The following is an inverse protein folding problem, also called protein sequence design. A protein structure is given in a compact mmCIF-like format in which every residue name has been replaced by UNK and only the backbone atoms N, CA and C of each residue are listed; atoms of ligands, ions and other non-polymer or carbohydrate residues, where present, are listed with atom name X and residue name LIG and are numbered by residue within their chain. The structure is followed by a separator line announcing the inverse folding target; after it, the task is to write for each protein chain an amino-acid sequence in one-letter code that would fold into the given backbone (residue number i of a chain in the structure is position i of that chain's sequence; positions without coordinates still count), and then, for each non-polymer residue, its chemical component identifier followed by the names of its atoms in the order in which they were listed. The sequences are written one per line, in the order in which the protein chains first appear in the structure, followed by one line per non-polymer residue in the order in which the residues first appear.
data_IF_822733125846
#
_entry.id   IF_822733125846
#
_cell.length_a   1.000
_cell.length_b   1.000
_cell.length_c   1.000
_cell.angle_alpha   90.00
_cell.angle_beta   90.00
_cell.angle_gamma   90.00
#
_symmetry.space_group_name_H-M   'P 1'
#
loop_
_entity.id
_entity.type
_entity.pdbx_description
1 polymer ?
#
# COMPACT_ATOMS: atom_id res chain seq x y z
N UNK A 1 6.11 -5.72 -56.87
CA UNK A 1 5.56 -7.01 -57.36
C UNK A 1 5.97 -7.38 -55.73
N UNK A 2 4.34 -7.48 -54.63
CA UNK A 2 4.43 -7.83 -53.36
C UNK A 2 3.74 -9.39 -53.70
N UNK A 3 4.67 -10.17 -53.13
CA UNK A 3 4.22 -11.52 -53.10
C UNK A 3 4.07 -12.12 -51.68
N UNK A 4 3.02 -12.76 -51.68
CA UNK A 4 2.29 -13.15 -50.64
C UNK A 4 2.43 -14.27 -50.08
N UNK A 5 2.64 -14.46 -48.36
CA UNK A 5 3.19 -15.24 -47.79
C UNK A 5 1.79 -15.12 -46.71
N UNK A 6 0.97 -15.66 -46.48
CA UNK A 6 0.02 -16.27 -46.13
C UNK A 6 0.47 -17.07 -44.60
N UNK A 7 0.71 -16.78 -43.60
CA UNK A 7 0.72 -18.08 -42.17
C UNK A 7 -0.74 -17.58 -41.78
N UNK A 8 -1.17 -19.16 -41.73
CA UNK A 8 -2.78 -19.34 -40.91
C UNK A 8 -2.02 -20.12 -39.83
N UNK A 9 -2.45 -19.39 -38.70
CA UNK A 9 -2.11 -19.97 -36.72
C UNK A 9 -3.90 -20.35 -36.99
N UNK A 10 -4.16 -21.95 -36.64
CA UNK A 10 -5.41 -21.94 -35.85
C UNK A 10 -4.96 -22.20 -34.81
N UNK A 11 -5.63 -21.21 -33.89
CA UNK A 11 -5.37 -21.20 -32.33
C UNK A 11 -7.34 -21.69 -31.90
N UNK A 12 -6.89 -22.92 -30.87
CA UNK A 12 -8.38 -23.15 -30.58
C UNK A 12 -7.96 -22.34 -29.22
N UNK A 13 -9.09 -21.51 -28.92
CA UNK A 13 -9.57 -21.19 -27.88
C UNK A 13 -10.33 -22.10 -26.88
N UNK A 14 -9.94 -21.95 -25.58
CA UNK A 14 -10.92 -22.70 -24.30
C UNK A 14 -11.96 -21.61 -23.85
N UNK A 15 -12.80 -22.41 -23.09
CA UNK A 15 -14.15 -22.64 -23.25
C UNK A 15 -14.20 -21.31 -22.48
N UNK A 16 -15.55 -20.80 -22.67
CA UNK A 16 -15.88 -19.36 -22.18
C UNK A 16 -16.16 -19.49 -20.51
N UNK A 17 -15.42 -19.06 -19.59
CA UNK A 17 -15.75 -19.00 -18.01
C UNK A 17 -17.10 -18.25 -17.52
N UNK A 18 -18.03 -18.61 -17.28
CA UNK A 18 -19.66 -18.11 -17.27
C UNK A 18 -19.32 -16.96 -16.35
N UNK A 19 -19.79 -15.50 -16.57
CA UNK A 19 -19.93 -14.42 -15.46
C UNK A 19 -21.37 -14.26 -14.78
N UNK A 20 -21.36 -14.86 -13.88
CA UNK A 20 -22.84 -14.86 -13.00
C UNK A 20 -23.16 -13.42 -12.95
N UNK A 21 -24.31 -12.94 -13.76
CA UNK A 21 -25.17 -11.79 -13.53
C UNK A 21 -25.93 -12.03 -12.14
N UNK A 22 -25.68 -10.97 -11.37
CA UNK A 22 -26.93 -11.15 -10.42
C UNK A 22 -28.23 -10.49 -11.10
N UNK A 23 -29.49 -10.87 -10.79
CA UNK A 23 -31.02 -10.94 -10.74
C UNK A 23 -31.17 -9.27 -10.39
N UNK A 24 -31.43 -8.31 -10.50
CA UNK A 24 -32.39 -7.38 -10.02
C UNK A 24 -33.94 -8.11 -9.35
N UNK A 25 -34.03 -7.52 -8.20
CA UNK A 25 -35.16 -7.94 -7.36
C UNK A 25 -35.91 -5.85 -6.97
N UNK A 26 -36.79 -5.81 -7.41
CA UNK A 26 -37.50 -4.87 -6.80
C UNK A 26 -38.22 -5.08 -5.68
N UNK A 27 -38.77 -4.30 -4.60
CA UNK A 27 -39.06 -3.85 -3.28
C UNK A 27 -38.48 -3.02 -2.48
N UNK A 28 -39.43 -1.87 -2.63
CA UNK A 28 -39.87 -1.00 -2.34
C UNK A 28 -40.13 -1.09 -0.10
N UNK A 29 -39.30 -0.55 0.80
CA UNK A 29 -40.40 -0.39 1.62
C UNK A 29 -38.96 0.33 2.90
N UNK A 30 -39.44 2.01 3.26
CA UNK A 30 -38.75 2.27 4.36
C UNK A 30 -39.03 1.84 5.65
N UNK A 31 -37.39 1.54 6.02
CA UNK A 31 -37.53 1.08 7.98
C UNK A 31 -36.62 2.03 7.93
N UNK A 32 -37.03 2.97 8.28
CA UNK A 32 -35.71 4.26 9.80
C UNK A 32 -35.03 2.78 10.45
N UNK A 33 -33.96 2.14 10.39
CA UNK A 33 -33.43 1.22 11.30
C UNK A 33 -31.95 2.45 12.05
N UNK A 34 -31.56 1.90 12.99
CA UNK A 34 -30.82 2.17 13.63
C UNK A 34 -29.73 2.12 13.29
N UNK A 35 -28.17 3.31 12.87
CA UNK A 35 -27.14 2.67 11.94
C UNK A 35 -26.00 1.69 12.47
N UNK A 36 -26.35 0.27 12.02
CA UNK A 36 -25.46 -1.32 12.10
C UNK A 36 -24.71 -0.65 11.18
N UNK A 37 -23.68 0.07 11.16
CA UNK A 37 -21.91 0.41 10.66
C UNK A 37 -21.81 -0.97 9.41
N UNK A 38 -22.45 -1.21 8.50
CA UNK A 38 -21.77 -2.07 7.62
C UNK A 38 -20.29 -2.35 7.73
N UNK A 39 -19.66 -3.53 8.39
CA UNK A 39 -18.74 -3.98 8.65
C UNK A 39 -17.61 -3.34 7.38
N UNK A 40 -16.41 -3.15 7.20
CA UNK A 40 -15.52 -3.02 6.28
C UNK A 40 -15.46 -3.96 5.79
N UNK A 41 -15.59 -3.97 3.72
CA UNK A 41 -15.64 -5.37 3.30
C UNK A 41 -14.52 -6.01 3.08
N UNK A 42 -14.18 -6.96 2.94
CA UNK A 42 -13.17 -8.12 2.83
C UNK A 42 -13.07 -8.16 1.96
N UNK A 43 -11.89 -8.89 1.24
CA UNK A 43 -10.78 -9.53 -0.13
C UNK A 43 -9.87 -10.48 0.35
N UNK A 44 -10.59 -11.50 -0.72
CA UNK A 44 -9.43 -12.64 -0.54
C UNK A 44 -8.18 -12.47 -0.82
N UNK A 45 -6.87 -12.29 -0.42
CA UNK A 45 -5.67 -12.57 -0.81
C UNK A 45 -5.04 -13.69 -0.95
N UNK A 46 -5.46 -14.49 -0.04
CA UNK A 46 -5.09 -16.16 -0.66
C UNK A 46 -6.09 -17.00 0.18
N UNK A 47 -6.08 -17.97 -0.45
CA UNK A 47 -7.05 -19.67 0.07
C UNK A 47 -7.53 -18.92 1.43
N UNK A 48 -6.71 -19.03 2.60
CA UNK A 48 -6.64 -19.00 4.13
C UNK A 48 -6.43 -17.27 4.52
N UNK A 49 -6.83 -16.25 3.75
CA UNK A 49 -6.22 -15.04 4.26
C UNK A 49 -7.08 -14.19 3.62
N UNK A 50 -7.89 -13.80 4.43
CA UNK A 50 -9.10 -12.71 4.49
C UNK A 50 -8.56 -11.39 4.83
N UNK A 51 -8.73 -10.09 4.26
CA UNK A 51 -8.19 -9.00 4.77
C UNK A 51 -9.32 -7.80 4.55
N UNK A 52 -9.32 -6.80 5.05
CA UNK A 52 -10.27 -5.65 5.03
C UNK A 52 -9.45 -4.60 3.82
N UNK A 53 -10.30 -4.34 2.89
CA UNK A 53 -10.46 -3.53 1.76
C UNK A 53 -9.65 -1.91 1.96
N UNK A 54 -10.10 -1.55 3.00
CA UNK A 54 -8.72 -0.99 3.76
C UNK A 54 -7.68 -1.16 4.81
N UNK A 55 -6.60 -1.01 4.94
CA UNK A 55 -5.48 -1.36 5.77
C UNK A 55 -5.17 -0.40 6.54
N UNK A 56 -4.63 -0.56 8.15
CA UNK A 56 -4.22 0.87 8.54
C UNK A 56 -2.61 0.71 8.76
N UNK A 57 -2.26 1.38 7.78
CA UNK A 57 -0.96 1.51 7.97
C UNK A 57 -0.54 2.36 9.16
N UNK A 58 1.00 1.92 9.97
CA UNK A 58 1.13 2.65 11.30
C UNK A 58 2.40 3.20 11.16
N UNK A 59 2.97 3.90 10.40
CA UNK A 59 4.14 4.05 9.80
C UNK A 59 4.17 5.98 11.08
N UNK A 60 2.74 6.18 11.78
CA UNK A 60 3.14 7.19 12.11
C UNK A 60 2.82 6.83 14.03
N UNK A 61 3.25 5.86 14.46
CA UNK A 61 2.52 5.10 15.50
C UNK A 61 4.35 5.07 16.40
N UNK A 62 4.37 5.63 17.24
CA UNK A 62 5.87 6.31 18.11
C UNK A 62 6.45 7.08 17.62
N UNK A 63 6.07 8.12 16.65
CA UNK A 63 6.73 9.73 15.93
C UNK A 63 5.56 10.36 16.60
N UNK A 64 4.36 10.70 15.41
CA UNK A 64 3.44 11.28 15.45
C UNK A 64 2.48 11.57 16.55
N UNK A 65 2.83 10.13 16.90
CA UNK A 65 1.16 9.46 17.95
C UNK A 65 1.99 9.06 18.74
N UNK A 66 1.86 8.98 20.19
CA UNK A 66 1.66 8.50 21.45
C UNK A 66 1.69 7.10 21.44
N UNK A 67 2.00 6.43 22.78
CA UNK A 67 1.85 4.68 22.58
C UNK A 67 0.17 4.77 23.19
N UNK A 68 -0.69 5.86 24.26
CA UNK A 68 -2.21 5.89 24.33
C UNK A 68 -2.66 6.21 22.87
N UNK A 69 -2.28 7.24 22.11
CA UNK A 69 -2.54 7.82 20.92
C UNK A 69 -3.03 6.83 19.93
N UNK A 70 -2.10 6.09 19.52
CA UNK A 70 -1.61 4.82 18.93
C UNK A 70 -3.16 3.38 19.27
N UNK A 71 -2.54 3.54 20.18
CA UNK A 71 -3.49 2.82 20.89
C UNK A 71 -5.41 3.08 20.35
N UNK A 72 -5.76 4.29 21.05
CA UNK A 72 -6.93 4.57 20.30
C UNK A 72 -6.79 4.89 18.88
N UNK A 73 -6.45 4.83 18.16
CA UNK A 73 -6.27 4.91 16.25
C UNK A 73 -6.50 3.04 16.05
N UNK A 74 -5.63 2.27 16.79
CA UNK A 74 -6.01 1.11 16.59
C UNK A 74 -6.97 0.43 17.73
N UNK A 75 -7.44 0.82 18.45
CA UNK A 75 -8.88 0.10 18.55
C UNK A 75 -10.23 1.11 17.98
N UNK A 76 -10.15 2.06 17.27
CA UNK A 76 -10.79 2.63 16.59
C UNK A 76 -10.96 1.79 15.26
N UNK A 77 -10.16 1.42 14.72
CA UNK A 77 -9.65 0.52 13.55
C UNK A 77 -10.63 -0.69 13.54
N UNK A 78 -9.90 -0.92 14.72
CA UNK A 78 -10.94 -2.47 14.93
C UNK A 78 -12.00 -2.65 15.15
N UNK A 79 -12.70 -1.87 16.05
CA UNK A 79 -13.64 -1.88 16.16
C UNK A 79 -14.76 -1.21 14.89
N UNK A 80 -14.20 -0.60 14.18
CA UNK A 80 -14.87 -0.31 12.22
C UNK A 80 -14.61 -1.68 11.65
N UNK A 81 -14.11 -2.69 12.28
CA UNK A 81 -13.81 -3.86 11.25
C UNK A 81 -12.54 -3.99 10.46
N UNK A 82 -11.58 -3.02 10.70
CA UNK A 82 -10.23 -3.22 9.40
C UNK A 82 -9.38 -4.19 10.33
N UNK A 83 -9.45 -5.13 10.18
CA UNK A 83 -8.86 -6.57 10.83
C UNK A 83 -7.17 -6.63 9.88
N UNK A 84 -6.65 -5.64 9.21
CA UNK A 84 -5.85 -5.47 8.24
C UNK A 84 -4.66 -4.57 8.47
N UNK A 85 -3.21 -4.68 9.30
CA UNK A 85 -2.79 -3.10 9.99
C UNK A 85 -1.31 -3.93 8.94
N UNK A 86 -0.64 -2.85 8.35
CA UNK A 86 0.64 -2.64 8.05
C UNK A 86 1.80 -1.50 8.43
N UNK A 87 2.81 -2.87 8.94
CA UNK A 87 4.08 -2.02 9.47
C UNK A 87 5.37 -2.26 9.11
N UNK A 88 6.44 -1.87 9.29
CA UNK A 88 7.60 -2.06 8.80
C UNK A 88 9.11 -1.82 9.96
N UNK A 89 9.89 -2.81 10.00
CA UNK A 89 10.78 -2.79 10.75
C UNK A 89 11.30 -1.40 10.93
N UNK A 90 11.69 -0.71 9.75
CA UNK A 90 12.29 1.18 10.02
C UNK A 90 10.94 1.65 10.75
N UNK A 91 9.63 1.49 10.92
CA UNK A 91 8.64 2.58 11.38
C UNK A 91 9.15 2.44 12.70
N UNK A 92 8.91 3.84 13.10
CA UNK A 92 7.66 5.28 12.46
C UNK A 92 9.12 5.88 11.32
N UNK A 93 8.24 6.75 10.84
CA UNK A 93 8.84 8.24 10.14
C UNK A 93 8.07 9.47 10.71
N UNK A 94 9.43 10.73 10.37
CA UNK A 94 10.49 10.57 9.69
C UNK A 94 11.88 9.44 10.53
N UNK A 95 12.63 8.47 9.81
CA UNK A 95 13.32 7.74 10.12
C UNK A 95 14.48 7.84 10.82
N UNK A 96 14.51 7.56 12.12
CA UNK A 96 15.66 8.03 13.13
C UNK A 96 16.18 6.58 14.30
N UNK A 97 16.99 6.29 14.02
CA UNK A 97 18.24 5.34 14.95
C UNK A 97 16.92 5.03 16.20
N UNK A 98 16.83 6.45 16.84
CA UNK A 98 16.01 6.08 18.29
C UNK A 98 14.81 5.67 18.12
N UNK A 99 13.97 5.74 17.18
CA UNK A 99 12.86 5.32 17.34
C UNK A 99 12.08 3.71 16.02
N UNK A 100 13.25 3.82 15.69
CA UNK A 100 13.30 2.21 15.25
C UNK A 100 12.70 1.15 15.71
N UNK A 101 11.49 0.35 14.83
CA UNK A 101 10.77 -0.75 15.59
C UNK A 101 9.82 -0.17 16.00
N UNK A 102 9.46 1.29 16.60
CA UNK A 102 8.21 1.44 17.20
C UNK A 102 7.19 0.98 17.05
N UNK A 103 6.85 1.22 15.53
CA UNK A 103 5.19 1.24 15.59
C UNK A 103 5.20 -0.40 15.56
N UNK A 104 6.05 -1.68 15.30
CA UNK A 104 5.65 -2.85 15.25
C UNK A 104 5.48 -3.05 17.38
N UNK A 105 6.41 -2.41 18.24
CA UNK A 105 6.35 -2.59 19.38
C UNK A 105 5.19 -2.58 20.06
N UNK A 106 4.38 -1.19 19.37
CA UNK A 106 3.20 0.01 19.67
C UNK A 106 2.08 -1.11 19.48
N UNK A 107 1.96 -2.19 18.19
CA UNK A 107 1.18 -2.74 17.70
C UNK A 107 1.21 -4.25 18.49
N UNK A 108 2.59 -4.89 18.97
CA UNK A 108 2.61 -6.00 19.94
C UNK A 108 2.02 -5.77 21.22
N UNK A 109 2.21 -4.78 21.67
CA UNK A 109 1.71 -3.99 22.86
C UNK A 109 0.34 -3.96 23.12
N UNK A 110 0.19 -2.95 21.63
CA UNK A 110 -1.79 -2.65 21.86
C UNK A 110 -2.46 -4.29 21.82
N UNK A 111 -2.07 -5.41 20.88
CA UNK A 111 -2.50 -6.80 20.88
C UNK A 111 -2.82 -7.61 22.18
N UNK A 112 -1.53 -7.37 22.83
CA UNK A 112 -1.11 -7.85 24.17
C UNK A 112 -2.40 -7.39 25.16
N UNK A 113 -2.18 -5.85 25.18
CA UNK A 113 -3.06 -4.94 26.39
C UNK A 113 -4.62 -5.04 26.25
N UNK A 114 -4.84 -5.07 25.06
CA UNK A 114 -6.29 -5.39 24.31
C UNK A 114 -6.64 -6.77 24.44
N UNK A 115 -6.27 -8.22 24.70
CA UNK A 115 -6.27 -9.47 24.30
C UNK A 115 -6.93 -9.60 22.94
N UNK A 116 -6.36 -9.11 21.83
CA UNK A 116 -6.64 -8.87 20.32
C UNK A 116 -6.66 -10.59 20.04
N UNK A 117 -7.53 -11.38 19.45
CA UNK A 117 -6.78 -12.77 19.22
C UNK A 117 -6.15 -12.62 18.07
N UNK A 118 -4.72 -13.38 17.83
CA UNK A 118 -4.28 -12.93 17.05
C UNK A 118 -5.02 -13.69 15.48
N UNK A 119 -6.10 -14.39 15.27
CA UNK A 119 -6.68 -15.00 14.42
C UNK A 119 -7.63 -13.91 13.53
N UNK A 120 -7.74 -13.08 14.13
CA UNK A 120 -8.52 -11.56 14.25
C UNK A 120 -8.05 -10.61 13.51
N UNK A 121 -6.63 -10.54 13.29
CA UNK A 121 -5.54 -9.70 12.59
C UNK A 121 -5.09 -9.99 11.84
N UNK A 122 -4.74 -9.43 10.59
CA UNK A 122 -3.85 -9.37 9.73
C UNK A 122 -2.44 -8.84 9.59
N UNK A 123 -1.25 -9.27 10.24
CA UNK A 123 -0.10 -8.42 10.20
C UNK A 123 0.68 -8.61 8.78
N UNK A 124 0.58 -6.96 8.41
CA UNK A 124 1.96 -6.95 7.45
C UNK A 124 3.14 -6.36 8.15
N UNK A 125 4.06 -6.74 7.71
CA UNK A 125 5.78 -6.10 8.05
C UNK A 125 6.25 -6.34 7.15
N UNK A 126 7.82 -5.41 6.85
CA UNK A 126 8.64 -5.49 5.86
C UNK A 126 9.82 -5.90 6.52
N UNK A 127 10.50 -6.03 5.87
CA UNK A 127 12.19 -5.88 5.69
C UNK A 127 12.66 -4.79 4.79
N UNK A 128 13.66 -3.62 5.64
CA UNK A 128 13.99 -2.63 4.37
C UNK A 128 14.97 -2.88 3.60
N UNK A 129 15.41 -2.70 2.12
CA UNK A 129 16.33 -2.66 1.71
C UNK A 129 17.60 -1.88 1.58
N UNK A 130 18.66 -2.34 1.02
CA UNK A 130 19.80 -1.49 1.06
C UNK A 130 19.10 0.27 1.55
N UNK A 131 20.29 1.27 2.14
CA UNK A 131 20.21 2.46 2.41
C UNK A 131 21.11 3.05 3.17
N UNK A 132 21.91 4.02 1.91
CA UNK A 132 23.37 4.96 2.50
C UNK A 132 22.76 5.47 3.88
N UNK A 133 21.08 6.23 4.00
CA UNK A 133 20.81 6.77 5.17
C UNK A 133 20.32 6.45 6.47
N UNK A 134 20.23 4.93 6.31
CA UNK A 134 19.78 4.21 7.55
C UNK A 134 20.66 2.95 7.94
N UNK A 135 21.99 3.68 8.30
CA UNK A 135 23.31 2.71 8.42
C UNK A 135 22.87 2.12 9.97
N UNK A 136 21.52 2.27 10.35
CA UNK A 136 21.95 1.91 12.21
C UNK A 136 20.77 0.67 12.53
N UNK A 137 20.26 0.38 10.82
CA UNK A 137 19.32 -1.16 10.84
C UNK A 137 19.94 -2.08 10.20
N UNK A 138 19.90 -3.25 11.79
CA UNK A 138 21.05 -4.15 11.66
C UNK A 138 22.85 -3.72 11.00
N UNK A 139 22.83 -2.65 12.12
CA UNK A 139 24.35 -2.16 11.36
C UNK A 139 24.49 -1.81 9.42
N UNK A 140 23.52 -1.49 9.08
CA UNK A 140 23.32 -1.26 8.18
C UNK A 140 23.60 -1.96 6.78
N UNK A 141 22.54 -3.02 6.01
CA UNK A 141 23.69 -4.10 5.16
C UNK A 141 23.32 -2.77 3.83
N UNK A 142 23.92 -3.44 3.23
CA UNK A 142 24.76 -3.37 1.14
C UNK A 142 23.46 -3.97 0.61
N UNK A 143 22.80 -4.64 1.32
CA UNK A 143 22.22 -5.66 0.85
C UNK A 143 20.92 -6.58 1.79
N UNK A 144 19.95 -7.33 0.34
CA UNK A 144 18.93 -8.12 1.42
C UNK A 144 19.19 -9.78 0.89
N UNK A 145 20.23 -9.92 1.87
CA UNK A 145 20.92 -11.13 1.47
C UNK A 145 19.90 -12.05 2.79
N UNK A 146 20.52 -13.52 2.91
CA UNK A 146 19.62 -14.42 3.41
C UNK A 146 19.63 -14.60 5.66
N UNK A 147 20.91 -13.45 5.51
CA UNK A 147 21.04 -13.28 6.92
C UNK A 147 20.14 -12.20 6.73
N UNK A 148 20.56 -10.92 6.73
CA UNK A 148 19.71 -9.79 6.83
C UNK A 148 17.72 -10.22 6.52
N UNK A 149 17.84 -10.82 6.41
CA UNK A 149 16.37 -11.04 5.54
C UNK A 149 15.52 -12.11 7.14
N UNK A 150 16.28 -13.11 7.48
CA UNK A 150 15.78 -14.36 9.03
C UNK A 150 15.92 -13.24 10.20
N UNK A 151 17.86 -12.10 9.90
CA UNK A 151 17.70 -11.49 11.38
C UNK A 151 16.04 -10.60 11.47
N UNK A 152 15.65 -9.72 10.48
CA UNK A 152 14.82 -8.92 10.13
C UNK A 152 13.35 -9.30 10.72
N UNK A 153 13.14 -10.67 10.28
CA UNK A 153 11.90 -11.44 10.88
C UNK A 153 12.39 -11.79 12.21
N UNK A 154 12.85 -12.29 12.22
CA UNK A 154 13.10 -12.39 14.33
C UNK A 154 13.09 -10.97 15.21
N UNK A 155 13.73 -10.22 14.21
CA UNK A 155 13.56 -8.83 15.31
C UNK A 155 12.30 -8.86 15.12
N UNK A 156 11.35 -8.47 13.99
CA UNK A 156 9.68 -8.08 14.20
C UNK A 156 8.79 -8.83 14.60
N UNK A 157 9.07 -10.11 14.78
CA UNK A 157 8.61 -11.16 15.35
C UNK A 157 8.59 -10.77 16.83
N UNK A 158 9.80 -10.40 17.54
CA UNK A 158 10.23 -10.31 19.06
C UNK A 158 9.57 -8.61 19.62
N UNK A 159 9.13 -7.81 18.50
CA UNK A 159 8.81 -6.69 18.81
C UNK A 159 7.21 -6.46 18.55
N UNK A 160 6.71 -7.11 17.64
CA UNK A 160 5.44 -7.39 17.20
C UNK A 160 4.93 -8.47 18.74
N UNK A 161 5.71 -9.35 19.22
CA UNK A 161 5.13 -10.30 20.05
C UNK A 161 4.62 -11.36 19.95
N UNK A 162 4.27 -11.93 18.54
CA UNK A 162 3.47 -12.76 17.55
C UNK A 162 4.84 -13.87 17.12
N UNK A 163 3.74 -15.35 17.11
CA UNK A 163 5.38 -16.29 16.52
C UNK A 163 4.92 -16.16 15.01
N UNK A 164 4.13 -15.70 14.60
CA UNK A 164 3.95 -15.37 12.92
C UNK A 164 3.42 -14.27 12.61
N UNK A 165 4.05 -13.77 11.37
CA UNK A 165 3.32 -12.93 10.29
C UNK A 165 2.37 -13.20 9.24
N UNK A 166 1.71 -12.38 8.97
CA UNK A 166 0.68 -13.15 7.64
C UNK A 166 1.23 -12.74 6.66
N UNK A 167 1.96 -11.47 6.25
CA UNK A 167 2.45 -11.04 5.48
C UNK A 167 3.48 -10.39 5.60
N UNK A 168 4.41 -10.97 5.23
CA UNK A 168 6.01 -10.27 4.74
C UNK A 168 6.65 -9.76 3.72
N UNK A 169 6.74 -8.74 3.40
CA UNK A 169 7.26 -7.87 2.49
C UNK A 169 8.49 -7.69 2.13
N UNK A 170 9.18 -7.34 1.41
CA UNK A 170 10.86 -7.13 0.67
C UNK A 170 9.84 -5.15 0.40
N UNK A 171 10.32 -4.16 1.13
CA UNK A 171 10.02 -2.82 1.64
C UNK A 171 10.31 -2.13 0.35
N UNK A 172 11.85 -2.42 -0.01
CA UNK A 172 12.29 -1.73 -1.53
C UNK A 172 12.71 -2.70 -2.16
N UNK A 173 13.50 -2.78 -3.42
CA UNK A 173 14.22 -3.42 -4.51
C UNK A 173 15.83 -3.22 -3.34
N UNK A 174 16.40 -4.88 -3.50
CA UNK A 174 17.67 -4.75 -3.27
C UNK A 174 18.31 -3.89 -4.78
N UNK A 175 18.08 -4.47 -5.60
CA UNK A 175 19.00 -4.14 -6.66
C UNK A 175 18.20 -2.17 -7.09
N UNK A 176 19.13 -1.36 -7.69
CA UNK A 176 18.44 0.17 -8.66
C UNK A 176 17.21 -0.01 -9.11
N UNK A 177 16.30 0.45 -8.84
CA UNK A 177 15.26 1.34 -9.04
C UNK A 177 14.91 2.55 -9.16
N UNK A 178 14.20 3.42 -9.99
CA UNK A 178 14.02 4.83 -9.67
C UNK A 178 12.43 4.55 -8.73
N UNK A 179 12.68 5.32 -7.66
CA UNK A 179 12.25 5.60 -5.95
C UNK A 179 12.10 6.95 -5.72
N UNK A 180 10.76 7.28 -5.35
CA UNK A 180 10.80 8.62 -4.17
C UNK A 180 10.67 9.91 -5.37
N UNK A 181 9.55 9.92 -6.27
CA UNK A 181 9.78 10.91 -7.25
C UNK A 181 10.43 10.40 -8.23
N UNK A 182 11.34 9.78 -8.57
CA UNK A 182 12.30 8.95 -9.76
C UNK A 182 11.61 8.46 -10.60
N UNK A 183 11.69 8.46 -11.56
CA UNK A 183 10.77 7.55 -13.19
C UNK A 183 11.58 6.92 -13.90
N UNK A 184 12.44 7.73 -14.22
CA UNK A 184 13.36 7.13 -15.23
C UNK A 184 14.39 6.00 -14.72
N UNK A 185 14.62 4.87 -15.47
CA UNK A 185 15.76 4.11 -14.88
C UNK A 185 17.20 4.48 -15.87
N UNK A 186 18.15 4.47 -14.93
CA UNK A 186 19.03 4.62 -15.76
C UNK A 186 19.97 3.53 -15.13
N UNK A 187 20.44 2.65 -16.17
CA UNK A 187 21.26 1.35 -16.13
C UNK A 187 22.88 1.99 -15.53
N UNK A 188 23.44 2.93 -15.55
CA UNK A 188 24.87 3.73 -14.75
C UNK A 188 24.70 3.45 -13.40
N UNK A 189 23.59 3.39 -13.01
CA UNK A 189 23.02 3.40 -11.66
C UNK A 189 23.20 2.33 -10.89
N UNK A 190 23.36 1.36 -11.44
CA UNK A 190 23.53 -0.09 -11.22
C UNK A 190 24.34 -0.44 -10.00
N UNK A 191 23.95 -1.13 -9.03
CA UNK A 191 25.47 -1.39 -7.89
C UNK A 191 24.94 -2.69 -8.00
N UNK A 192 26.19 -3.82 -7.37
CA UNK A 192 25.88 -4.91 -6.72
C UNK A 192 24.69 -5.37 -6.04
N UNK A 193 23.85 -6.12 -6.22
CA UNK A 193 22.87 -6.74 -5.46
C UNK A 193 22.64 -7.88 -5.35
N UNK A 194 21.72 -8.34 -4.12
CA UNK A 194 21.42 -9.75 -4.32
C UNK A 194 20.46 -10.24 -4.85
N UNK A 195 20.75 -11.27 -5.99
CA UNK A 195 19.71 -11.81 -6.40
C UNK A 195 18.81 -12.32 -5.89
N UNK A 196 17.72 -12.47 -6.51
CA UNK A 196 16.49 -12.62 -6.27
C UNK A 196 16.27 -14.25 -5.81
N UNK A 197 16.98 -15.09 -6.60
CA UNK A 197 16.72 -16.54 -6.16
C UNK A 197 17.47 -16.39 -4.39
N UNK A 198 18.33 -15.80 -4.43
CA UNK A 198 18.63 -15.91 -3.09
C UNK A 198 17.95 -14.84 -1.34
N UNK A 199 16.90 -13.77 -2.24
CA UNK A 199 16.21 -13.57 -1.51
C UNK A 199 15.07 -14.45 -1.35
N UNK A 200 14.50 -14.90 -2.30
CA UNK A 200 13.19 -15.79 -2.56
C UNK A 200 13.59 -17.20 -1.82
N UNK A 201 14.78 -17.55 -1.65
CA UNK A 201 15.07 -18.94 -0.64
C UNK A 201 15.38 -18.43 0.81
N UNK A 202 15.34 -17.40 1.09
CA UNK A 202 15.50 -17.18 2.35
C UNK A 202 14.18 -16.99 3.46
N UNK A 203 13.14 -16.15 2.03
CA UNK A 203 11.76 -16.00 2.57
C UNK A 203 11.03 -17.45 2.15
N UNK A 204 11.37 -18.21 1.30
CA UNK A 204 10.83 -19.57 1.43
C UNK A 204 11.00 -20.27 3.32
N UNK A 205 12.56 -20.93 3.36
CA UNK A 205 12.57 -20.89 4.87
C UNK A 205 12.15 -20.29 5.77
N UNK A 206 11.99 -18.63 5.98
CA UNK A 206 10.85 -18.25 6.68
C UNK A 206 9.49 -18.99 6.80
N UNK A 207 8.70 -18.95 5.77
CA UNK A 207 7.72 -19.52 5.19
C UNK A 207 7.60 -21.16 5.95
N UNK A 208 8.31 -21.86 5.72
CA UNK A 208 8.43 -23.84 6.06
C UNK A 208 8.86 -23.60 7.77
N UNK A 209 9.67 -22.17 8.02
CA UNK A 209 9.63 -22.50 9.45
C UNK A 209 8.04 -21.85 10.50
N UNK A 210 7.08 -22.09 9.58
CA UNK A 210 5.87 -21.08 10.02
C UNK A 210 5.95 -19.65 10.18
N UNK A 211 6.98 -19.01 10.46
CA UNK A 211 7.70 -17.55 11.16
C UNK A 211 6.90 -16.31 10.26
N UNK A 212 6.90 -16.59 8.78
CA UNK A 212 5.52 -15.55 7.57
C UNK A 212 4.73 -16.93 7.40
N UNK A 213 3.44 -16.59 6.47
CA UNK A 213 2.50 -17.05 6.10
C UNK A 213 3.10 -16.56 4.36
N UNK A 214 2.71 -15.56 4.24
CA UNK A 214 2.89 -15.36 2.33
C UNK A 214 3.83 -13.75 2.76
N UNK A 215 4.41 -14.10 1.59
CA UNK A 215 5.01 -12.95 0.96
C UNK A 215 5.06 -11.95 -0.23
N UNK A 216 5.07 -10.71 -0.16
CA UNK A 216 4.66 -9.60 -1.04
C UNK A 216 5.81 -9.04 -1.39
N UNK A 217 5.73 -7.96 -2.16
CA UNK A 217 6.62 -6.70 -2.74
C UNK A 217 6.31 -5.19 -2.52
N UNK A 218 7.51 -4.62 -2.48
CA UNK A 218 6.95 -2.93 -1.70
C UNK A 218 7.88 -2.17 -2.97
N UNK A 219 7.35 -0.85 -3.59
CA UNK A 219 8.20 -0.25 -4.25
C UNK A 219 8.63 -0.91 -5.56
N UNK A 220 8.01 -1.93 -6.00
CA UNK A 220 8.66 -2.76 -7.29
C UNK A 220 8.18 -2.20 -8.44
N UNK A 221 8.77 -2.67 -9.30
CA UNK A 221 8.44 -2.67 -11.26
C UNK A 221 7.82 -3.76 -11.92
N UNK A 222 7.30 -3.80 -12.86
CA UNK A 222 7.08 -4.51 -13.62
C UNK A 222 8.17 -5.75 -13.98
N UNK A 223 9.26 -5.74 -14.30
CA UNK A 223 10.55 -6.37 -14.03
C UNK A 223 10.33 -7.42 -13.00
N UNK A 224 10.81 -6.67 -11.57
CA UNK A 224 10.98 -7.55 -10.46
C UNK A 224 10.32 -8.66 -10.39
N UNK A 225 8.75 -7.70 -10.09
CA UNK A 225 7.49 -8.85 -10.10
C UNK A 225 7.07 -10.04 -11.01
N UNK A 226 7.67 -9.74 -12.28
CA UNK A 226 7.65 -11.80 -13.10
C UNK A 226 8.80 -11.74 -12.47
N UNK A 227 10.29 -11.62 -12.65
CA UNK A 227 11.07 -11.96 -12.21
C UNK A 227 11.09 -12.96 -11.00
N UNK A 228 10.56 -12.38 -10.07
CA UNK A 228 9.76 -13.07 -8.53
C UNK A 228 9.59 -14.58 -8.78
N UNK A 229 8.32 -14.19 -9.76
CA UNK A 229 7.25 -15.31 -10.49
C UNK A 229 7.94 -16.47 -11.04
N UNK A 230 8.83 -15.80 -12.09
CA UNK A 230 9.25 -16.34 -12.71
C UNK A 230 10.44 -17.93 -12.26
N UNK A 231 11.46 -17.31 -10.90
CA UNK A 231 12.28 -17.60 -10.04
C UNK A 231 11.81 -18.57 -9.27
N UNK A 232 10.41 -18.20 -8.46
CA UNK A 232 9.39 -18.85 -7.65
C UNK A 232 8.75 -20.50 -8.77
N UNK A 233 8.64 -19.91 -9.73
CA UNK A 233 8.39 -21.47 -10.50
C UNK A 233 9.60 -22.30 -11.04
N UNK A 234 10.81 -21.75 -10.90
CA UNK A 234 11.60 -22.64 -11.74
C UNK A 234 12.42 -23.44 -9.85
N UNK A 235 12.25 -22.72 -9.16
CA UNK A 235 12.51 -23.34 -7.91
C UNK A 235 11.93 -24.17 -7.04
N UNK A 236 11.62 -25.20 -6.87
CA UNK A 236 10.73 -26.43 -6.10
C UNK A 236 10.27 -26.04 -5.06
N UNK A 237 9.60 -25.79 -4.22
CA UNK A 237 8.64 -25.16 -3.06
C UNK A 237 9.47 -24.35 -2.37
N UNK A 238 9.75 -23.28 -3.35
CA UNK A 238 9.85 -21.78 -3.10
C UNK A 238 8.09 -20.75 -3.09
N UNK A 239 7.87 -20.04 -2.41
CA UNK A 239 7.10 -19.44 -2.21
C UNK A 239 6.80 -18.53 -3.48
N UNK A 240 5.36 -18.23 -3.59
CA UNK A 240 5.00 -17.10 -4.71
C UNK A 240 4.55 -15.77 -3.94
N UNK A 241 4.78 -14.86 -4.44
CA UNK A 241 4.38 -13.40 -4.19
C UNK A 241 2.94 -13.18 -4.39
N UNK A 242 1.84 -12.47 -3.47
CA UNK A 242 0.60 -12.59 -3.57
C UNK A 242 0.56 -11.03 -3.64
N UNK A 243 0.99 -9.71 -3.20
CA UNK A 243 0.47 -8.83 -3.14
C UNK A 243 2.40 -8.37 -3.38
N UNK A 244 1.88 -6.75 -4.10
CA UNK A 244 2.73 -6.11 -4.35
C UNK A 244 2.20 -3.99 -3.97
N UNK A 245 2.78 -3.51 -2.86
CA UNK A 245 2.49 -2.74 -2.13
C UNK A 245 3.58 -1.31 -2.73
N UNK A 246 2.57 -0.92 -3.93
CA UNK A 246 3.29 0.52 -4.48
C UNK A 246 2.44 1.59 -4.57
N UNK A 247 2.72 3.32 -4.53
CA UNK A 247 1.71 4.30 -4.31
C UNK A 247 1.12 4.27 -5.59
N UNK A 248 -0.33 4.26 -5.10
CA UNK A 248 -1.54 4.50 -5.69
C UNK A 248 -2.33 5.58 -5.39
N UNK A 249 -2.68 6.77 -5.93
CA UNK A 249 -3.86 7.88 -5.54
C UNK A 249 -4.05 8.55 -6.95
N UNK A 250 -4.91 9.35 -6.72
CA UNK A 250 -5.21 9.99 -7.37
C UNK A 250 -4.18 11.34 -8.35
N UNK A 251 -2.95 11.24 -7.94
CA UNK A 251 -1.50 12.37 -8.17
C UNK A 251 -0.82 11.16 -8.42
N UNK A 252 -0.67 9.79 -8.54
CA UNK A 252 0.19 8.92 -8.70
C UNK A 252 -0.37 7.39 -9.03
N UNK A 253 -0.46 7.22 -10.23
CA UNK A 253 -1.16 6.63 -10.87
C UNK A 253 -0.11 5.68 -11.94
N UNK A 254 1.06 5.50 -11.83
CA UNK A 254 2.08 4.72 -12.58
C UNK A 254 2.08 3.34 -13.09
N UNK A 255 0.95 2.40 -11.54
CA UNK A 255 0.95 1.76 -11.56
C UNK A 255 -0.21 1.14 -13.08
N UNK A 256 -0.65 2.06 -13.33
CA UNK A 256 -1.97 1.96 -14.76
C UNK A 256 -0.94 1.51 -15.66
N UNK A 257 0.21 1.78 -15.70
CA UNK A 257 1.38 1.60 -16.80
C UNK A 257 1.68 0.62 -17.43
N UNK A 258 2.03 -0.34 -16.37
CA UNK A 258 2.79 -1.57 -16.82
C UNK A 258 2.66 -2.64 -15.66
N UNK A 259 2.65 -2.12 -14.08
CA UNK A 259 2.34 -3.23 -13.47
C UNK A 259 0.56 -3.62 -12.84
N UNK A 260 0.07 -2.70 -13.77
CA UNK A 260 -1.54 -3.71 -13.69
C UNK A 260 -1.61 -4.16 -14.71
N UNK A 261 -1.16 -4.54 -15.98
CA UNK A 261 -0.89 -5.70 -16.72
C UNK A 261 -0.41 -6.94 -16.09
N UNK A 262 0.52 -6.75 -15.34
CA UNK A 262 1.32 -7.84 -14.66
C UNK A 262 0.68 -8.48 -14.07
N UNK A 263 -0.08 -7.69 -12.92
CA UNK A 263 -0.71 -7.81 -11.80
C UNK A 263 -1.70 -8.44 -12.07
N UNK A 264 -2.74 -8.55 -12.94
CA UNK A 264 -3.92 -8.53 -13.74
C UNK A 264 -3.46 -10.18 -13.91
N UNK A 265 -2.43 -10.39 -15.00
CA UNK A 265 -2.28 -12.05 -15.86
C UNK A 265 -1.90 -12.94 -14.71
N UNK A 266 -1.00 -12.67 -13.22
CA UNK A 266 -0.23 -12.71 -12.12
C UNK A 266 -0.95 -13.41 -11.14
N UNK A 267 -2.69 -12.81 -11.26
CA UNK A 267 -3.47 -12.31 -10.16
C UNK A 267 -2.22 -12.30 -9.08
N UNK A 268 -1.52 -10.86 -9.09
CA UNK A 268 -0.91 -10.32 -7.83
C UNK A 268 -2.00 -9.41 -7.47
N UNK A 269 -1.99 -9.00 -6.18
CA UNK A 269 -3.11 -8.13 -5.52
C UNK A 269 -2.30 -6.70 -5.22
N UNK A 270 -2.58 -5.49 -5.47
CA UNK A 270 -2.10 -4.40 -5.31
C UNK A 270 -2.67 -3.78 -4.20
N UNK A 271 -1.52 -3.66 -2.96
CA UNK A 271 -1.88 -2.82 -1.49
C UNK A 271 -1.43 -1.62 -1.87
N UNK A 272 -2.63 -0.56 -2.22
CA UNK A 272 -2.23 1.14 -2.37
C UNK A 272 -1.47 1.60 -1.45
N UNK A 273 -0.50 2.17 -1.50
CA UNK A 273 -0.08 2.77 -0.15
C UNK A 273 -0.23 4.42 -0.47
N UNK A 274 -0.19 5.24 0.44
CA UNK A 274 -0.20 6.77 0.70
C UNK A 274 -1.58 7.28 -0.31
N UNK A 275 -2.66 6.76 0.04
CA UNK A 275 -3.74 7.13 -1.05
C UNK A 275 -4.22 8.24 -0.41
N UNK A 276 -3.75 9.29 0.33
CA UNK A 276 -4.08 10.48 0.40
C UNK A 276 -2.82 11.55 0.45
N UNK A 277 -2.20 11.07 -0.58
CA UNK A 277 -0.60 11.45 -0.64
C UNK A 277 -0.06 12.69 0.13
N UNK A 278 0.34 11.92 1.84
CA UNK A 278 0.88 12.61 2.85
C UNK A 278 -0.30 13.24 3.52
N UNK A 279 -1.48 13.89 3.20
CA UNK A 279 -2.33 14.31 3.49
C UNK A 279 -2.85 15.37 2.35
N UNK A 280 -2.08 15.46 1.02
CA UNK A 280 -2.35 16.42 0.50
C UNK A 280 -3.50 17.03 -0.11
N UNK A 281 -4.10 15.38 -0.68
CA UNK A 281 -5.38 15.29 -1.38
C UNK A 281 -6.86 16.13 -0.84
N UNK A 282 -6.51 16.78 0.88
CA UNK A 282 -7.06 16.83 1.79
C UNK A 282 -7.34 18.14 1.82
N UNK A 283 -6.35 19.17 0.64
CA UNK A 283 -6.17 20.38 0.59
C UNK A 283 -5.67 21.29 1.29
N UNK A 284 -5.46 20.49 3.34
CA UNK A 284 -5.52 21.13 4.26
C UNK A 284 -3.63 22.44 4.30
N UNK A 285 -2.53 21.64 3.17
CA UNK A 285 -1.39 22.39 2.77
C UNK A 285 -1.85 23.49 2.12
N UNK A 286 -2.86 24.03 1.26
CA UNK A 286 -3.04 25.02 0.62
C UNK A 286 -4.18 25.80 1.03
N UNK A 287 -4.32 25.96 2.48
CA UNK A 287 -5.11 26.89 2.99
C UNK A 287 -4.58 27.92 3.45
N UNK A 288 -5.64 29.12 3.55
CA UNK A 288 -4.98 30.66 4.13
C UNK A 288 -3.89 30.39 5.17
N UNK A 289 -2.50 30.59 5.30
CA UNK A 289 -1.74 29.96 6.36
C UNK A 289 -0.66 29.04 6.28
N UNK A 290 -0.42 28.14 5.26
CA UNK A 290 -0.21 26.78 4.61
C UNK A 290 -0.54 25.97 5.84
N UNK A 291 -1.85 26.12 5.97
CA UNK A 291 -2.85 24.69 7.11
C UNK A 291 -1.99 24.47 8.34
N UNK A 292 -2.27 23.10 9.05
CA UNK A 292 -2.53 22.79 10.43
C UNK A 292 -1.10 23.03 10.59
N UNK A 293 0.02 23.58 11.68
CA UNK A 293 1.19 22.91 12.21
C UNK A 293 1.72 21.82 12.56
N UNK A 294 0.45 21.00 12.88
CA UNK A 294 0.40 19.46 12.82
C UNK A 294 -0.04 18.63 12.22
N UNK A 295 0.07 19.22 10.86
CA UNK A 295 0.37 18.06 9.47
C UNK A 295 1.67 17.64 9.43
N UNK A 296 1.45 16.79 8.80
CA UNK A 296 2.92 15.85 8.37
C UNK A 296 4.07 16.82 7.84
N UNK A 297 3.53 17.51 6.30
CA UNK A 297 4.63 17.99 5.89
C UNK A 297 4.97 19.66 6.57
N UNK A 298 3.79 20.00 7.62
CA UNK A 298 4.73 21.09 8.54
C UNK A 298 5.11 20.82 9.84
N UNK A 299 4.85 20.10 10.11
CA UNK A 299 5.62 19.43 11.26
C UNK A 299 7.26 18.86 11.16
N UNK A 300 6.92 18.31 9.85
CA UNK A 300 8.71 17.77 9.99
C UNK A 300 9.43 18.52 8.72
N UNK A 301 8.83 20.13 8.28
CA UNK A 301 9.17 20.59 7.76
C UNK A 301 10.85 20.59 7.03
N UNK A 302 12.07 20.45 6.85
CA UNK A 302 13.17 20.02 6.39
C UNK A 302 13.91 19.16 7.07
N UNK A 303 12.89 18.01 7.43
CA UNK A 303 13.39 16.70 8.73
C UNK A 303 13.13 15.71 7.86
N UNK A 304 12.35 15.34 6.48
CA UNK A 304 11.47 14.66 5.83
C UNK A 304 11.95 14.42 4.46
N UNK A 305 13.12 14.33 3.67
CA UNK A 305 13.68 14.62 3.20
C UNK A 305 13.07 13.34 1.74
N UNK A 306 12.78 12.64 2.18
CA UNK A 306 12.12 11.23 1.12
C UNK A 306 10.43 12.24 0.88
N UNK A 307 10.23 12.20 2.05
CA UNK A 307 8.87 13.17 1.79
C UNK A 307 8.32 14.71 0.94
N UNK A 308 9.52 15.33 1.02
CA UNK A 308 9.56 16.40 0.82
C UNK A 308 10.07 16.13 -1.09
N UNK A 309 10.98 15.51 -1.33
CA UNK A 309 11.74 15.20 -2.53
C UNK A 309 10.28 14.82 -3.64
N UNK A 310 9.12 14.11 -3.02
CA UNK A 310 8.38 13.27 -3.45
C UNK A 310 7.30 14.04 -4.05
N UNK A 311 7.23 14.55 -2.77
CA UNK A 311 5.28 15.66 -2.58
C UNK A 311 6.05 17.07 -2.13
N UNK A 312 6.44 18.00 -3.15
CA UNK A 312 7.03 18.90 -3.34
C UNK A 312 5.78 20.41 -3.55
N UNK A 313 5.75 20.74 -1.96
CA UNK A 313 4.47 21.28 -1.78
C UNK A 313 4.39 22.87 -2.69
N UNK A 314 6.23 23.52 -3.43
CA UNK A 314 5.98 24.36 -4.33
C UNK A 314 5.47 24.10 -5.36
N UNK A 315 5.92 22.90 -5.40
CA UNK A 315 5.19 22.07 -7.37
C UNK A 315 4.06 22.70 -7.79
N UNK A 316 4.25 23.67 -8.76
CA UNK A 316 2.57 24.43 -9.40
C UNK A 316 1.59 23.46 -9.96
N UNK A 317 2.18 22.54 -10.85
CA UNK A 317 1.12 21.49 -11.06
C UNK A 317 0.45 20.77 -10.07
N UNK A 318 1.21 20.23 -9.12
CA UNK A 318 0.65 19.63 -8.14
C UNK A 318 -0.40 20.22 -7.88
N UNK A 319 -0.05 21.39 -7.30
CA UNK A 319 -1.17 22.54 -6.28
C UNK A 319 -2.42 22.53 -6.97
N UNK A 320 -1.98 23.04 -8.42
CA UNK A 320 -3.31 22.85 -9.58
C UNK A 320 -4.13 21.46 -9.25
N UNK A 321 -3.68 20.32 -9.66
CA UNK A 321 -4.10 19.53 -9.69
C UNK A 321 -5.16 18.97 -8.47
N UNK A 322 -4.60 19.05 -7.29
CA UNK A 322 -5.27 19.03 -6.13
C UNK A 322 -6.31 19.97 -5.95
N UNK A 323 -6.52 21.37 -6.45
CA UNK A 323 -7.74 22.10 -6.25
C UNK A 323 -8.49 21.61 -7.52
N UNK A 324 -7.94 21.31 -8.63
CA UNK A 324 -9.34 20.64 -9.46
C UNK A 324 -9.98 19.05 -9.00
N UNK A 325 -9.22 17.99 -8.08
CA UNK A 325 -9.89 16.99 -7.40
C UNK A 325 -10.62 17.81 -6.33
N UNK A 326 -10.05 18.72 -5.69
CA UNK A 326 -10.97 19.29 -4.15
C UNK A 326 -12.23 20.13 -5.03
N UNK A 327 -11.90 20.41 -6.25
CA UNK A 327 -13.19 20.77 -7.11
C UNK A 327 -14.67 20.19 -7.66
N UNK A 328 -13.95 18.65 -7.91
CA UNK A 328 -14.82 17.71 -7.92
C UNK A 328 -15.36 16.98 -6.57
N UNK A 329 -14.56 17.21 -5.71
CA UNK A 329 -15.65 16.89 -4.57
C UNK A 329 -16.22 17.68 -4.10
N UNK A 330 -16.18 19.09 -4.59
CA UNK A 330 -16.92 20.36 -3.70
C UNK A 330 -18.35 19.59 -4.76
N UNK A 331 -18.22 19.66 -5.91
CA UNK A 331 -19.65 19.47 -7.42
C UNK A 331 -20.27 18.11 -7.07
N UNK A 332 -19.62 17.46 -6.43
CA UNK A 332 -20.56 15.96 -6.00
C UNK A 332 -20.64 15.81 -4.35
N UNK A 333 -20.94 17.03 -3.56
CA UNK A 333 -20.79 16.52 -2.15
C UNK A 333 -20.03 15.56 -1.45
N UNK A 334 -18.91 15.66 -2.10
CA UNK A 334 -17.95 14.78 -1.32
C UNK A 334 -16.79 15.36 -0.66
N UNK A 335 -16.21 14.66 0.83
CA UNK A 335 -14.96 15.34 1.36
C UNK A 335 -13.91 14.85 0.29
N UNK A 336 -12.79 15.92 0.30
CA UNK A 336 -11.76 15.67 -0.95
C UNK A 336 -11.05 13.98 -0.40
N UNK A 337 -10.95 13.91 0.74
CA UNK A 337 -10.41 12.70 1.07
C UNK A 337 -11.76 11.16 1.17
N UNK A 338 -12.63 11.67 0.35
CA UNK A 338 -13.87 10.41 0.55
C UNK A 338 -13.84 10.30 -0.88
N UNK A 339 -13.49 10.88 -2.13
CA UNK A 339 -13.18 10.90 -3.19
C UNK A 339 -11.80 10.38 -3.25
N UNK A 340 -10.81 10.80 -3.16
CA UNK A 340 -9.54 10.06 -2.95
C UNK A 340 -9.52 8.66 -2.41
N UNK A 341 -9.81 8.49 -0.98
CA UNK A 341 -10.15 6.49 -1.23
C UNK A 341 -11.02 6.20 -1.94
N UNK A 342 -12.14 6.67 -2.43
CA UNK A 342 -12.68 5.59 -3.29
C UNK A 342 -12.52 5.61 -4.35
N UNK A 343 -11.57 6.94 -4.89
CA UNK A 343 -10.93 6.01 -6.44
C UNK A 343 -9.86 5.23 -6.23
N UNK A 344 -8.99 5.33 -5.07
CA UNK A 344 -7.67 4.29 -5.00
C UNK A 344 -8.99 2.83 -5.17
N UNK A 345 -10.14 2.85 -4.18
CA UNK A 345 -11.24 1.37 -3.74
C UNK A 345 -11.65 1.02 -5.42
N UNK A 346 -12.08 1.34 -6.31
CA UNK A 346 -12.36 1.91 -7.29
C UNK A 346 -11.70 0.61 -8.62
N UNK A 347 -10.70 0.67 -8.30
CA UNK A 347 -9.59 -0.24 -9.14
C UNK A 347 -9.42 -1.69 -8.94
N UNK A 348 -9.84 -2.52 -9.84
CA UNK A 348 -10.20 -3.84 -10.03
C UNK A 348 -8.88 -4.52 -9.29
N UNK A 349 -7.60 -4.32 -9.24
CA UNK A 349 -6.69 -5.16 -8.63
C UNK A 349 -6.23 -4.33 -7.35
N UNK A 350 -6.81 -3.54 -7.07
CA UNK A 350 -6.72 -3.23 -5.61
C UNK A 350 -7.42 -4.20 -4.83
N UNK A 351 -6.73 -4.37 -3.89
CA UNK A 351 -6.92 -5.32 -2.76
C UNK A 351 -7.68 -4.45 -1.58
N UNK A 352 -6.06 -3.72 -1.07
CA UNK A 352 -6.54 -2.97 -0.07
C UNK A 352 -6.27 -1.28 0.18
N UNK A 353 -6.14 -0.48 0.63
CA UNK A 353 -6.07 0.92 0.83
C UNK A 353 -5.24 1.04 2.13
N UNK A 354 -3.92 1.18 1.88
CA UNK A 354 -2.91 1.29 3.04
C UNK A 354 -3.05 2.99 3.48
N UNK A 355 -3.84 2.72 4.71
CA UNK A 355 -4.32 4.38 4.93
C UNK A 355 -3.93 4.83 5.98
N UNK A 356 -3.15 6.13 6.65
CA UNK A 356 -2.84 6.56 7.77
C UNK A 356 -3.56 7.52 7.77
N UNK A 357 -3.61 7.87 9.42
CA UNK A 357 -4.44 8.67 10.61
C UNK A 357 -3.81 9.04 11.50
N UNK A 358 -3.55 10.32 11.96
CA UNK A 358 -2.87 10.50 13.33
C UNK A 358 -4.00 11.15 14.09
N UNK A 359 -5.17 11.02 13.87
CA UNK A 359 -6.18 11.67 14.93
C UNK A 359 -7.58 10.67 14.30
N UNK A 360 -8.06 10.05 15.39
CA UNK A 360 -9.64 9.14 15.49
C UNK A 360 -10.70 9.94 14.01
N UNK A 361 -10.52 10.93 14.20
CA UNK A 361 -11.68 11.83 13.38
C UNK A 361 -10.95 11.41 11.60
N UNK A 362 -9.74 11.38 11.51
CA UNK A 362 -9.64 11.76 10.30
C UNK A 362 -9.58 9.63 9.95
N UNK A 363 -9.21 8.90 10.69
CA UNK A 363 -9.63 7.71 10.49
C UNK A 363 -11.26 6.89 10.34
N UNK A 364 -12.03 7.71 10.92
CA UNK A 364 -13.48 7.38 10.94
C UNK A 364 -13.98 8.10 9.25
N UNK A 365 -13.38 9.20 8.52
CA UNK A 365 -13.86 10.28 7.88
C UNK A 365 -13.19 9.04 6.35
N UNK A 366 -12.07 8.13 6.61
CA UNK A 366 -11.33 6.96 5.75
C UNK A 366 -12.64 6.14 5.59
N UNK A 367 -12.81 5.50 6.73
CA UNK A 367 -13.79 4.54 6.67
C UNK A 367 -15.24 4.42 5.76
N UNK A 368 -15.36 5.96 6.56
CA UNK A 368 -16.67 5.98 5.70
C UNK A 368 -16.52 6.53 4.35
N UNK A 369 -15.50 6.85 4.14
CA UNK A 369 -15.18 6.55 2.41
C UNK A 369 -15.72 5.44 1.46
N UNK A 370 -15.43 4.25 2.25
CA UNK A 370 -15.52 2.83 1.76
C UNK A 370 -17.36 3.25 0.88
N UNK A 371 -17.88 3.79 1.36
CA UNK A 371 -19.59 4.13 1.17
C UNK A 371 -19.64 5.01 0.15
N UNK A 372 -19.02 5.32 -0.37
CA UNK A 372 -18.73 6.18 -1.70
C UNK A 372 -19.09 5.40 -3.24
N UNK A 373 -19.77 5.72 -4.13
CA UNK A 373 -20.08 4.83 -5.12
C UNK A 373 -19.43 6.04 -6.24
N UNK A 374 -18.11 6.03 -7.14
CA UNK A 374 -18.07 6.82 -7.92
C UNK A 374 -18.86 6.71 -9.38
N UNK A 375 -19.55 7.34 -9.27
CA UNK A 375 -20.52 7.27 -10.98
C UNK A 375 -19.30 7.51 -12.10
N UNK A 376 -20.62 7.68 -13.68
CA UNK A 376 -19.12 7.64 -14.78
C UNK A 376 -18.87 9.07 -14.92
N UNK A 377 -19.65 9.71 -14.64
CA UNK A 377 -19.48 11.15 -14.58
C UNK A 377 -18.29 12.09 -13.58
N UNK A 378 -18.43 11.18 -12.32
CA UNK A 378 -17.30 11.14 -11.36
C UNK A 378 -15.80 11.31 -11.99
N UNK A 379 -16.07 9.83 -12.17
CA UNK A 379 -14.94 8.90 -13.45
C UNK A 379 -14.19 9.54 -14.58
N UNK A 380 -15.19 10.28 -15.28
CA UNK A 380 -14.82 11.20 -16.01
C UNK A 380 -14.14 12.64 -16.02
N UNK A 381 -14.44 13.04 -14.94
CA UNK A 381 -13.78 14.38 -14.39
C UNK A 381 -12.87 13.92 -13.78
N UNK A 382 -12.41 13.04 -13.06
CA UNK A 382 -10.93 12.38 -12.70
C UNK A 382 -9.94 12.46 -13.67
N UNK A 383 -10.70 11.70 -14.66
CA UNK A 383 -9.72 11.30 -15.76
C UNK A 383 -9.41 12.10 -16.90
N UNK A 384 -10.07 13.70 -16.86
CA UNK A 384 -9.87 14.69 -17.30
C UNK A 384 -8.53 16.08 -16.52
N UNK A 385 -8.70 15.54 -15.01
CA UNK A 385 -8.20 16.07 -14.40
C UNK A 385 -6.35 15.52 -14.66
N UNK A 386 -6.53 14.24 -14.66
CA UNK A 386 -5.23 13.44 -14.85
C UNK A 386 -4.75 13.73 -16.07
N UNK A 387 -5.16 13.81 -17.31
CA UNK A 387 -4.95 13.65 -18.61
C UNK A 387 -4.05 14.81 -18.38
N UNK A 388 -4.63 16.17 -17.91
CA UNK A 388 -3.59 17.40 -17.95
C UNK A 388 -2.57 17.88 -17.11
N UNK A 389 -2.84 16.85 -15.98
CA UNK A 389 -1.36 16.90 -14.75
C UNK A 389 -1.25 15.10 -14.69
N UNK A 390 -0.95 14.65 -15.27
CA UNK A 390 -0.35 13.13 -15.38
C UNK A 390 0.96 13.13 -14.42
N UNK A 391 0.57 12.13 -13.42
CA UNK A 391 1.94 11.88 -12.28
C UNK A 391 2.54 12.69 -11.54
N UNK A 392 1.91 13.82 -10.86
CA UNK A 392 2.75 14.84 -11.09
C UNK A 392 3.50 14.49 -9.80
N UNK A 393 3.59 13.47 -8.51
CA UNK A 393 4.58 12.87 -7.61
C UNK A 393 3.99 11.49 -7.56
N UNK A 394 5.25 11.03 -8.76
CA UNK A 394 5.43 9.57 -9.23
C UNK A 394 5.81 8.93 -8.15
#
# INVERSE_FOLDING_TARGET
IWDNVSFTWKIKLPEAFSLHKPREEQGSARRRGTAGGMAVPMVQLAPDLSVSRLCFGTMTLGEQNTLPQSFRLLDAAFEAGVNFLDSAEMYPVPQRRQTQGRSEEYIGRWMRARNVPRDRIVLATKVTGPSGQMTWIRGGPKSLDANNILEAINDSLLRLSTDYIDLYQIHWPDRYVPMFGETDYDPRRQYGSVAIEEQLDALGKAVDSGKIRYIGLSNETPYGVMKFLHISNYMQSSPRIITVQNSYNLLCRNFDCGLAECCHHESISLLAYSPMAMGILSGKYFSAGGGPSDARMNLFRGRYSEGESRYNLSNVTLKAAVEDYINIARKFGLSPASLAIAFVLIHPLVASAVFGATKVWQLREVVEARNVHLTSEMTAEINKVHARYPNPCP
#
